data_IF_403560464316
#
_entry.id   IF_403560464316
#
_cell.length_a   1.000
_cell.length_b   1.000
_cell.length_c   1.000
_cell.angle_alpha   90.00
_cell.angle_beta   90.00
_cell.angle_gamma   90.00
#
_symmetry.space_group_name_H-M   'P 1'
#
loop_
_entity.id
_entity.type
_entity.pdbx_description
1 polymer ?
#
# COMPACT_ATOMS: atom_id res chain seq x y z
N UNK A 1 -26.75 0.28 2.47
CA UNK A 1 -25.83 -0.13 0.78
C UNK A 1 -24.57 0.14 0.63
N UNK A 2 -24.04 1.41 1.12
CA UNK A 2 -22.93 1.79 0.79
C UNK A 2 -21.92 1.54 2.18
N UNK A 3 -22.61 0.96 3.41
CA UNK A 3 -21.41 0.05 4.10
C UNK A 3 -20.81 -1.05 3.97
N UNK A 4 -22.02 -1.86 2.59
CA UNK A 4 -21.53 -2.93 2.10
C UNK A 4 -20.30 -2.82 1.15
N UNK A 5 -20.57 -1.70 0.31
CA UNK A 5 -19.71 -1.51 -0.62
C UNK A 5 -18.41 -1.17 -0.15
N UNK A 6 -18.15 -0.50 1.08
CA UNK A 6 -16.92 0.29 1.79
C UNK A 6 -16.13 -1.46 2.28
N UNK A 7 -17.01 -2.37 2.77
CA UNK A 7 -16.70 -4.13 3.71
C UNK A 7 -16.11 -5.03 2.09
N UNK A 8 -16.40 -4.27 0.57
CA UNK A 8 -16.55 -5.27 -0.16
C UNK A 8 -15.02 -4.92 -1.24
N UNK A 9 -15.16 -3.32 -0.53
CA UNK A 9 -13.94 -2.66 -1.65
C UNK A 9 -12.62 -2.81 -0.05
N UNK A 10 -12.79 -3.16 0.66
CA UNK A 10 -11.62 -3.34 1.93
C UNK A 10 -11.59 -4.84 1.23
N UNK A 11 -12.47 -5.71 1.29
CA UNK A 11 -11.68 -7.22 1.28
C UNK A 11 -11.22 -7.51 -0.40
N UNK A 12 -11.68 -6.53 -1.47
CA UNK A 12 -11.28 -6.76 -2.77
C UNK A 12 -9.47 -6.01 -2.56
N UNK A 13 -9.72 -5.07 -2.16
CA UNK A 13 -8.41 -3.98 -2.45
C UNK A 13 -7.69 -4.43 -1.90
N UNK A 14 -7.36 -5.42 -0.57
CA UNK A 14 -7.06 -5.91 0.37
C UNK A 14 -6.21 -7.44 -0.11
N UNK A 15 -6.86 -8.11 -0.79
CA UNK A 15 -6.75 -9.33 -1.78
C UNK A 15 -5.48 -9.10 -2.72
N UNK A 16 -5.72 -7.97 -2.94
CA UNK A 16 -5.00 -7.71 -4.15
C UNK A 16 -3.61 -6.73 -3.53
N UNK A 17 -4.07 -6.08 -2.69
CA UNK A 17 -2.62 -5.09 -2.05
C UNK A 17 -1.86 -6.30 -1.41
N UNK A 18 -2.08 -7.55 -0.53
CA UNK A 18 -1.24 -8.32 -0.11
C UNK A 18 -0.64 -9.12 -1.23
N UNK A 19 -1.19 -9.43 -2.64
CA UNK A 19 -0.79 -10.52 -3.47
C UNK A 19 0.36 -9.30 -4.10
N UNK A 20 0.06 -7.70 -4.58
CA UNK A 20 0.82 -7.24 -5.76
C UNK A 20 1.47 -5.55 -5.48
N UNK A 21 0.73 -5.63 -3.95
CA UNK A 21 1.11 -4.11 -3.56
C UNK A 21 0.19 -2.97 -3.73
N UNK A 22 -1.11 -3.58 -4.65
CA UNK A 22 -1.82 -2.78 -5.45
C UNK A 22 -3.13 -2.13 -4.56
N UNK A 23 -3.33 -2.65 -3.12
CA UNK A 23 -4.45 -2.50 -2.54
C UNK A 23 -5.02 -0.64 -2.92
N UNK A 24 -4.28 0.09 -2.03
CA UNK A 24 -4.44 1.15 -2.49
C UNK A 24 -5.29 2.34 -3.68
N UNK A 25 -5.01 1.02 -5.03
CA UNK A 25 -5.22 1.72 -6.54
C UNK A 25 -6.31 1.48 -6.80
N UNK A 26 -7.03 0.38 -5.78
CA UNK A 26 -8.50 0.35 -5.82
C UNK A 26 -9.43 1.03 -4.61
N UNK A 27 -8.77 1.09 -3.42
CA UNK A 27 -9.34 1.53 -1.95
C UNK A 27 -9.65 2.61 -2.21
N UNK A 28 -8.62 3.89 -2.74
CA UNK A 28 -8.58 5.32 -2.63
C UNK A 28 -9.46 5.37 -3.55
N UNK A 29 -9.26 5.14 -5.16
CA UNK A 29 -10.18 6.31 -5.93
C UNK A 29 -12.00 6.04 -5.90
N UNK A 30 -12.20 4.34 -5.35
CA UNK A 30 -13.30 4.12 -5.06
C UNK A 30 -13.89 4.94 -4.13
N UNK A 31 -12.97 5.01 -3.16
CA UNK A 31 -13.77 5.89 -1.84
C UNK A 31 -13.72 7.44 -2.61
N UNK A 32 -12.73 7.89 -3.32
CA UNK A 32 -13.20 9.23 -3.84
C UNK A 32 -14.33 9.44 -4.72
N UNK A 33 -14.70 8.41 -5.83
CA UNK A 33 -15.93 8.20 -6.58
C UNK A 33 -17.07 8.07 -5.57
N UNK A 34 -16.90 8.05 -4.33
CA UNK A 34 -18.17 7.78 -3.80
C UNK A 34 -18.38 8.93 -2.57
N UNK A 35 -17.59 10.17 -3.20
CA UNK A 35 -17.71 11.61 -2.51
C UNK A 35 -16.87 11.93 -1.81
N UNK A 36 -16.14 10.43 -0.91
CA UNK A 36 -15.44 10.73 0.47
C UNK A 36 -13.90 11.69 -0.13
N UNK A 37 -14.33 12.83 0.72
CA UNK A 37 -12.78 13.84 0.56
C UNK A 37 -11.58 12.76 0.71
N UNK A 38 -10.62 13.53 -0.03
CA UNK A 38 -8.93 13.06 -0.43
C UNK A 38 -8.28 12.57 1.00
N UNK A 39 -8.32 13.81 1.41
CA UNK A 39 -7.64 13.76 3.05
C UNK A 39 -8.44 12.32 3.93
N UNK A 40 -9.42 12.58 4.01
CA UNK A 40 -10.28 11.45 4.85
C UNK A 40 -10.31 9.68 3.96
N UNK A 41 -10.05 10.10 2.67
CA UNK A 41 -10.13 8.86 2.08
C UNK A 41 -8.91 8.01 2.13
N UNK A 42 -7.85 8.82 2.54
CA UNK A 42 -6.51 8.45 2.56
C UNK A 42 -6.60 7.98 4.06
N UNK A 43 -6.55 9.28 5.00
CA UNK A 43 -6.94 8.99 6.05
C UNK A 43 -7.60 7.33 6.85
N UNK A 44 -8.36 7.16 6.59
CA UNK A 44 -9.32 6.03 6.54
C UNK A 44 -8.69 4.70 5.78
N UNK A 45 -7.55 4.89 4.81
CA UNK A 45 -6.92 3.66 3.90
C UNK A 45 -5.93 3.26 5.03
N UNK A 46 -5.43 4.48 5.90
CA UNK A 46 -4.03 4.05 5.78
C UNK A 46 -4.32 3.52 7.47
N UNK A 47 -5.24 3.98 8.30
CA UNK A 47 -5.65 3.49 9.72
C UNK A 47 -6.08 1.74 9.25
N UNK A 48 -6.97 1.36 8.33
CA UNK A 48 -7.38 0.12 7.85
C UNK A 48 -6.19 -0.88 7.33
N UNK A 49 -5.05 -0.28 6.59
CA UNK A 49 -4.39 -0.74 6.20
C UNK A 49 -2.98 -1.32 7.40
N UNK A 50 -2.70 -0.31 8.52
CA UNK A 50 -1.78 -0.30 9.78
C UNK A 50 -2.52 -1.62 9.94
N UNK A 51 -3.75 -1.95 10.43
CA UNK A 51 -4.96 -2.69 10.89
C UNK A 51 -4.82 -4.27 9.99
N UNK A 52 -5.08 -4.06 9.21
CA UNK A 52 -5.03 -5.55 8.19
C UNK A 52 -3.76 -5.82 7.87
N UNK A 53 -2.25 -4.64 7.78
CA UNK A 53 -1.08 -5.14 7.81
C UNK A 53 -0.35 -5.67 9.16
N UNK A 54 -0.69 -5.50 10.04
CA UNK A 54 -0.95 -5.58 11.55
C UNK A 54 -0.97 -7.03 11.84
N UNK A 55 -2.56 -7.98 11.59
CA UNK A 55 -3.05 -8.93 10.79
C UNK A 55 -2.02 -9.97 10.37
N UNK A 56 -1.70 -9.83 8.88
CA UNK A 56 -1.07 -9.85 8.48
C UNK A 56 0.41 -10.48 8.70
N UNK A 57 1.65 -9.33 9.75
CA UNK A 57 2.48 -9.27 10.01
C UNK A 57 2.65 -10.37 11.19
N UNK A 58 1.68 -10.23 12.13
CA UNK A 58 1.58 -11.20 12.82
C UNK A 58 1.57 -12.44 12.97
N UNK A 59 0.82 -12.80 11.59
CA UNK A 59 0.35 -14.37 10.92
C UNK A 59 1.95 -14.95 10.61
N UNK A 60 2.52 -13.65 10.21
CA UNK A 60 4.02 -14.19 9.61
C UNK A 60 4.97 -14.40 10.60
N UNK A 61 5.01 -13.55 11.80
CA UNK A 61 5.88 -13.53 12.79
C UNK A 61 5.75 -15.11 13.16
N UNK A 62 3.87 -15.25 13.89
CA UNK A 62 4.07 -16.39 14.28
C UNK A 62 4.96 -18.19 13.82
N UNK A 63 4.56 -17.65 12.22
CA UNK A 63 5.20 -18.69 11.54
C UNK A 63 6.47 -18.90 11.26
N UNK A 64 7.01 -17.83 12.12
CA UNK A 64 8.78 -17.71 11.74
C UNK A 64 9.48 -17.98 10.71
N UNK A 65 8.69 -17.33 9.54
CA UNK A 65 8.92 -17.20 7.94
C UNK A 65 9.87 -15.89 7.96
N UNK A 66 9.90 -14.96 8.55
CA UNK A 66 10.88 -13.88 8.68
C UNK A 66 11.90 -13.87 10.09
N UNK A 67 12.97 -13.51 9.51
CA UNK A 67 13.60 -13.31 10.82
C UNK A 67 13.71 -11.52 11.96
N UNK A 68 13.79 -11.79 12.95
CA UNK A 68 13.74 -10.23 13.39
C UNK A 68 14.43 -8.82 13.35
N UNK A 69 15.79 -9.16 12.81
CA UNK A 69 16.31 -8.58 12.55
C UNK A 69 16.05 -7.87 11.10
N UNK A 70 15.30 -8.81 10.08
CA UNK A 70 15.23 -8.45 8.89
C UNK A 70 13.54 -7.55 9.36
N UNK A 71 12.75 -7.92 9.89
CA UNK A 71 11.53 -6.81 10.32
C UNK A 71 11.95 -5.73 10.62
N UNK A 72 12.70 -6.07 11.67
CA UNK A 72 13.37 -4.99 12.68
C UNK A 72 13.69 -3.43 11.31
N UNK A 73 14.46 -3.89 10.95
CA UNK A 73 15.07 -2.86 9.51
C UNK A 73 14.58 -2.18 8.78
N UNK A 74 13.13 -3.30 8.09
CA UNK A 74 11.97 -2.39 7.87
C UNK A 74 11.05 -1.42 7.95
N UNK A 75 10.69 -2.02 9.75
CA UNK A 75 10.04 -1.16 10.40
C UNK A 75 10.24 -0.13 10.73
N UNK A 76 11.60 0.19 10.92
CA UNK A 76 12.26 1.76 11.25
C UNK A 76 12.15 2.16 10.12
N UNK A 77 12.96 1.74 8.97
CA UNK A 77 12.70 3.15 7.88
C UNK A 77 11.13 3.34 7.38
N UNK A 78 10.75 2.30 7.29
CA UNK A 78 9.67 2.60 6.67
C UNK A 78 8.27 3.58 8.02
N UNK A 79 8.76 2.98 9.01
CA UNK A 79 8.08 4.37 10.19
C UNK A 79 8.34 5.68 9.96
N UNK A 80 9.43 5.84 9.55
CA UNK A 80 10.18 7.14 9.64
C UNK A 80 9.44 7.93 8.42
N UNK A 81 9.59 6.97 7.05
CA UNK A 81 9.05 7.63 5.75
C UNK A 81 7.77 8.30 6.09
N UNK A 82 6.67 6.41 6.87
CA UNK A 82 5.21 6.87 6.72
C UNK A 82 4.84 7.92 7.52
N UNK A 83 5.72 8.34 8.43
CA UNK A 83 5.39 9.51 9.24
C UNK A 83 5.40 10.77 8.67
N UNK A 84 6.95 10.73 7.80
CA UNK A 84 7.05 12.33 7.01
C UNK A 84 6.01 12.15 6.25
N UNK A 85 5.90 11.35 5.51
CA UNK A 85 4.93 11.44 4.20
C UNK A 85 3.72 12.05 4.32
N UNK A 86 2.99 11.36 5.84
CA UNK A 86 1.72 11.73 6.47
C UNK A 86 2.04 13.08 6.80
N UNK A 87 2.80 13.29 7.59
CA UNK A 87 2.92 15.28 8.10
C UNK A 87 2.93 15.96 6.77
N UNK A 88 3.59 15.84 5.99
CA UNK A 88 3.91 16.56 5.00
C UNK A 88 2.38 17.09 3.20
N UNK A 89 1.52 15.36 3.79
CA UNK A 89 0.70 15.60 3.10
C UNK A 89 -0.58 16.20 3.76
N UNK A 90 -0.69 16.15 4.73
CA UNK A 90 -1.48 16.71 5.81
C UNK A 90 -1.34 18.26 5.92
N UNK A 91 -0.24 18.67 5.52
CA UNK A 91 0.16 20.40 5.17
C UNK A 91 -0.55 21.11 3.56
N UNK A 92 -0.90 19.85 3.11
CA UNK A 92 -0.85 19.95 1.36
C UNK A 92 -2.88 20.13 1.27
N UNK A 93 -2.87 21.28 -0.05
CA UNK A 93 -4.23 21.44 -0.47
C UNK A 93 -4.90 19.89 -1.11
N UNK A 94 -5.97 19.55 -1.12
CA UNK A 94 -6.43 18.85 -1.75
C UNK A 94 -5.99 18.34 -3.13
N UNK A 95 -6.16 19.28 -3.94
CA UNK A 95 -5.83 19.80 -5.63
C UNK A 95 -4.20 19.46 -5.96
N UNK A 96 -3.26 20.57 -5.11
CA UNK A 96 -2.40 19.30 -4.85
C UNK A 96 -1.43 17.90 -4.62
N UNK A 97 -2.46 17.21 -3.61
CA UNK A 97 -2.50 16.05 -3.50
C UNK A 97 -2.82 15.47 -4.74
N UNK A 98 -4.03 15.83 -5.41
CA UNK A 98 -4.49 14.67 -6.44
C UNK A 98 -3.75 14.50 -6.92
N UNK A 99 -3.06 16.12 -7.44
CA UNK A 99 -1.88 16.41 -9.21
C UNK A 99 -0.33 15.27 -8.41
N UNK A 100 -0.21 15.25 -7.82
CA UNK A 100 0.77 14.59 -6.74
C UNK A 100 0.60 13.58 -6.92
N UNK A 101 -0.66 12.47 -6.96
CA UNK A 101 -1.09 11.23 -6.69
C UNK A 101 -1.26 11.04 -8.24
N UNK A 102 -1.60 11.73 -9.12
CA UNK A 102 -1.75 11.07 -10.81
C UNK A 102 -0.26 10.93 -10.86
N UNK A 103 0.39 12.16 -10.86
CA UNK A 103 1.65 11.75 -11.11
C UNK A 103 3.14 10.58 -11.05
N UNK A 104 2.76 10.15 -9.61
CA UNK A 104 2.94 9.17 -9.45
C UNK A 104 2.60 7.79 -9.29
N UNK A 105 1.37 7.79 -9.47
CA UNK A 105 0.47 6.40 -10.03
C UNK A 105 1.17 6.47 -11.38
N UNK A 106 0.91 7.77 -12.41
CA UNK A 106 1.57 7.34 -13.83
C UNK A 106 3.45 6.61 -13.92
N UNK A 107 4.15 7.85 -12.54
CA UNK A 107 5.13 6.54 -12.37
C UNK A 107 5.47 5.19 -12.15
N UNK A 108 4.70 5.08 -11.20
CA UNK A 108 4.46 3.38 -10.45
C UNK A 108 3.78 2.57 -11.80
N UNK A 109 3.05 3.07 -12.61
CA UNK A 109 2.74 2.57 -13.77
C UNK A 109 3.81 2.15 -14.57
N UNK A 110 4.84 3.17 -15.54
CA UNK A 110 5.29 3.13 -15.78
C UNK A 110 6.08 2.32 -15.79
N UNK A 111 7.15 2.44 -14.32
CA UNK A 111 7.58 1.05 -13.68
C UNK A 111 7.13 -0.03 -13.62
N UNK A 112 5.97 -0.55 -13.71
CA UNK A 112 5.15 -1.73 -13.60
C UNK A 112 5.37 -2.40 -15.15
N UNK A 113 5.82 -1.35 -16.06
CA UNK A 113 5.78 -1.70 -17.52
C UNK A 113 7.43 -1.98 -18.00
N UNK A 114 8.45 -1.15 -17.03
CA UNK A 114 9.62 -1.28 -17.30
C UNK A 114 10.23 -2.65 -16.53
N UNK A 115 9.63 -2.62 -15.21
CA UNK A 115 10.50 -3.78 -14.62
C UNK A 115 9.63 -5.08 -14.70
N UNK A 116 10.25 -6.37 -15.12
CA UNK A 116 9.99 -7.56 -14.73
C UNK A 116 10.33 -7.95 -12.99
N UNK A 117 9.29 -8.16 -12.21
CA UNK A 117 9.61 -8.30 -10.85
C UNK A 117 10.14 -9.96 -11.31
N UNK A 118 11.74 -9.98 -11.39
CA UNK A 118 12.64 -10.98 -11.32
C UNK A 118 12.84 -11.80 -9.90
N UNK A 119 11.72 -12.28 -9.07
CA UNK A 119 12.46 -12.51 -7.97
C UNK A 119 13.02 -14.01 -7.85
N UNK A 120 14.28 -13.97 -7.18
CA UNK A 120 14.99 -15.01 -7.13
C UNK A 120 14.72 -15.86 -5.72
N UNK A 121 15.79 -16.58 -5.40
CA UNK A 121 15.59 -17.71 -4.21
C UNK A 121 16.31 -17.31 -3.13
N UNK A 122 16.56 -16.04 -2.69
CA UNK A 122 17.15 -15.53 -1.47
C UNK A 122 16.38 -15.58 -0.61
N UNK A 123 17.13 -16.16 1.07
CA UNK A 123 16.10 -16.45 1.58
C UNK A 123 16.32 -15.31 3.17
N UNK A 124 17.49 -14.55 2.50
CA UNK A 124 17.93 -13.51 3.80
C UNK A 124 17.81 -11.99 2.89
N UNK A 125 16.79 -11.28 3.45
CA UNK A 125 17.25 -9.51 3.66
C UNK A 125 17.80 -9.16 4.25
N UNK A 126 19.04 -7.96 3.57
CA UNK A 126 20.04 -7.31 4.34
C UNK A 126 19.64 -5.94 4.11
N UNK A 127 19.15 -4.89 4.96
CA UNK A 127 19.56 -3.59 4.44
C UNK A 127 20.95 -3.01 4.31
N UNK A 128 21.09 -2.07 3.47
CA UNK A 128 22.47 -1.88 2.97
C UNK A 128 21.99 -0.35 2.38
N UNK A 129 22.95 0.25 2.23
CA UNK A 129 23.18 1.66 1.61
C UNK A 129 22.33 2.06 0.22
N UNK A 130 21.91 0.82 -0.25
CA UNK A 130 21.00 1.33 -1.97
C UNK A 130 19.67 1.13 -1.38
N UNK A 131 19.36 -0.17 -0.94
CA UNK A 131 17.91 -0.55 -0.28
C UNK A 131 17.12 0.37 0.44
N UNK A 132 18.18 1.32 1.68
CA UNK A 132 17.02 1.33 2.87
C UNK A 132 16.55 2.55 2.45
N UNK A 133 17.71 3.92 1.71
CA UNK A 133 17.01 5.15 0.97
C UNK A 133 15.76 5.02 -0.09
N UNK A 134 15.52 3.70 -0.71
CA UNK A 134 14.82 3.38 -1.32
C UNK A 134 13.54 2.95 -0.84
N UNK A 135 13.35 2.16 -0.06
CA UNK A 135 12.79 1.93 1.23
C UNK A 135 11.89 3.15 2.24
N UNK A 136 12.91 3.81 2.73
CA UNK A 136 12.84 5.28 3.25
C UNK A 136 11.78 6.33 2.17
N UNK A 137 11.97 6.36 0.78
CA UNK A 137 11.22 6.77 0.08
C UNK A 137 9.83 6.06 -0.32
N UNK A 138 9.74 4.80 -0.30
CA UNK A 138 8.46 4.01 -0.62
C UNK A 138 7.83 4.35 0.73
N UNK A 139 8.05 4.73 1.74
CA UNK A 139 7.39 4.59 3.06
C UNK A 139 6.79 6.37 3.08
N UNK A 140 7.97 7.20 2.53
CA UNK A 140 7.02 8.67 2.72
C UNK A 140 6.07 8.97 1.25
N UNK A 141 6.27 8.10 0.13
CA UNK A 141 5.54 8.13 -0.63
C UNK A 141 3.81 7.22 -0.48
N UNK A 142 4.33 6.23 0.42
CA UNK A 142 3.18 5.74 1.08
C UNK A 142 2.40 6.20 2.36
N UNK A 143 3.23 7.52 3.00
CA UNK A 143 2.64 7.98 3.58
C UNK A 143 2.00 9.08 3.22
N UNK A 144 2.01 9.70 2.40
CA UNK A 144 1.82 10.67 1.30
C UNK A 144 0.69 10.00 0.54
N UNK A 145 0.46 9.23 0.28
CA UNK A 145 -0.41 9.12 -0.79
C UNK A 145 -0.86 7.73 -1.02
N UNK A 146 0.19 6.58 -1.15
CA UNK A 146 0.12 5.48 -0.56
C UNK A 146 0.15 4.41 -1.99
N UNK A 147 -1.00 4.29 -2.60
CA UNK A 147 -1.31 3.81 -3.95
C UNK A 147 -0.12 2.77 -4.73
N UNK A 148 0.24 2.05 -4.88
CA UNK A 148 1.33 1.34 -5.49
C UNK A 148 2.58 1.41 -4.54
N UNK A 149 3.02 1.98 -3.69
CA UNK A 149 3.68 1.86 -2.54
C UNK A 149 3.97 0.19 -2.25
N UNK A 150 3.70 -0.49 -2.28
CA UNK A 150 4.07 -1.70 -1.50
C UNK A 150 4.51 -2.72 -3.06
N UNK A 151 4.09 -2.37 -3.97
CA UNK A 151 4.41 -2.84 -5.22
C UNK A 151 6.07 -2.23 -5.71
N UNK A 152 6.09 -0.96 -4.89
CA UNK A 152 7.68 -0.19 -5.47
C UNK A 152 8.58 -1.40 -4.21
N UNK A 153 7.68 -1.59 -2.91
CA UNK A 153 8.92 -2.76 -2.41
C UNK A 153 9.31 -3.78 -2.60
N UNK A 154 8.05 -4.23 -3.52
CA UNK A 154 8.34 -5.72 -4.19
C UNK A 154 9.17 -5.65 -5.41
N UNK A 155 9.34 -4.93 -5.91
CA UNK A 155 10.77 -4.27 -6.96
C UNK A 155 11.80 -4.40 -6.48
N UNK A 156 11.79 -3.91 -5.23
CA UNK A 156 12.85 -3.30 -4.38
C UNK A 156 13.68 -4.81 -3.97
N UNK A 157 12.91 -5.13 -3.37
CA UNK A 157 12.83 -6.85 -2.69
C UNK A 157 13.33 -7.77 -3.89
N UNK A 158 12.58 -8.20 -5.09
CA UNK A 158 12.85 -8.52 -6.18
C UNK A 158 14.30 -8.11 -6.87
N UNK A 159 14.36 -6.97 -7.19
CA UNK A 159 16.25 -6.28 -7.55
C UNK A 159 17.46 -7.12 -6.52
N UNK A 160 16.95 -7.45 -4.96
CA UNK A 160 18.13 -7.96 -4.36
C UNK A 160 17.60 -9.83 -4.34
N UNK A 161 16.79 -10.00 -5.20
CA UNK A 161 16.67 -11.49 -5.34
C UNK A 161 15.94 -12.24 -4.69
N UNK A 162 15.42 -11.46 -3.48
CA UNK A 162 14.65 -12.37 -2.78
C UNK A 162 13.58 -12.93 -2.89
N UNK A 163 13.12 -14.18 -2.40
CA UNK A 163 12.06 -15.27 -2.90
C UNK A 163 11.00 -14.14 -2.91
N UNK A 164 9.50 -14.49 -3.51
CA UNK A 164 8.53 -13.87 -3.95
C UNK A 164 7.70 -14.18 -2.25
N UNK A 165 7.75 -15.20 -1.59
CA UNK A 165 6.43 -14.75 -0.65
C UNK A 165 7.33 -14.14 1.01
N UNK A 166 8.71 -14.30 0.73
CA UNK A 166 9.60 -13.73 1.86
C UNK A 166 9.51 -11.62 1.43
N UNK A 167 9.56 -11.56 0.24
CA UNK A 167 8.76 -10.41 -0.31
C UNK A 167 7.89 -9.76 0.06
N UNK A 168 6.66 -10.47 -0.28
CA UNK A 168 5.27 -10.21 0.46
C UNK A 168 5.20 -10.15 1.74
N UNK A 169 5.96 -10.99 2.54
CA UNK A 169 6.22 -11.01 3.90
C UNK A 169 7.24 -9.57 4.70
N UNK A 170 7.78 -9.49 4.07
CA UNK A 170 8.63 -7.96 3.97
C UNK A 170 7.62 -6.52 3.73
N UNK A 171 6.75 -6.78 2.29
CA UNK A 171 6.05 -5.98 2.49
C UNK A 171 5.03 -5.67 2.89
N UNK A 172 4.30 -6.61 3.93
CA UNK A 172 3.52 -6.76 5.18
C UNK A 172 3.93 -5.66 6.21
N UNK A 173 5.33 -6.03 6.35
CA UNK A 173 5.73 -5.30 7.66
C UNK A 173 5.94 -4.30 7.21
N UNK A 174 6.39 -3.53 6.13
CA UNK A 174 7.17 -2.44 5.53
C UNK A 174 5.75 -1.71 5.94
N UNK A 175 4.46 -2.35 4.80
CA UNK A 175 3.33 -1.89 5.26
C UNK A 175 2.50 -1.47 6.57
N UNK A 176 2.61 -2.36 7.26
CA UNK A 176 2.19 -2.11 9.03
C UNK A 176 2.69 -0.62 9.47
N UNK A 177 4.32 -0.59 9.03
CA UNK A 177 4.98 0.41 9.33
C UNK A 177 4.71 1.98 9.08
N UNK A 178 4.79 1.98 7.37
CA UNK A 178 4.87 3.36 7.02
C UNK A 178 2.83 3.90 7.10
N UNK A 179 2.00 2.37 7.28
CA UNK A 179 0.84 3.19 7.41
C UNK A 179 0.73 3.58 8.91
N UNK A 180 1.21 3.00 10.14
CA UNK A 180 1.21 3.16 11.48
C UNK A 180 1.62 5.45 11.67
N UNK A 181 3.03 5.02 10.80
CA UNK A 181 3.67 6.25 11.03
C UNK A 181 2.68 7.40 10.38
N UNK A 182 1.86 7.08 9.21
CA UNK A 182 1.08 8.45 8.61
C UNK A 182 -0.65 8.32 9.13
N UNK A 183 -0.79 6.61 9.98
CA UNK A 183 -2.10 6.96 10.55
C UNK A 183 -2.05 8.00 11.73
N UNK A 184 -1.45 7.98 12.45
CA UNK A 184 -0.85 8.59 13.63
C UNK A 184 -1.33 9.97 13.37
N UNK A 185 -0.70 10.74 12.31
CA UNK A 185 -0.64 12.47 11.54
C UNK A 185 -2.10 12.72 11.33
N UNK A 186 -2.57 11.04 10.47
CA UNK A 186 -4.33 11.83 9.62
C UNK A 186 -4.94 11.37 11.26
N UNK A 187 -4.89 10.90 11.93
CA UNK A 187 -6.04 10.73 13.45
C UNK A 187 -5.63 12.40 14.20
N UNK A 188 -4.57 13.10 14.12
CA UNK A 188 -3.73 13.76 15.16
C UNK A 188 -4.59 14.87 14.23
N UNK A 189 -4.44 15.16 12.99
CA UNK A 189 -5.18 16.48 12.17
C UNK A 189 -6.93 16.41 12.01
N UNK A 190 -7.31 15.43 12.67
CA UNK A 190 -9.06 15.01 12.71
C UNK A 190 -9.63 14.51 11.21
N UNK A 191 -8.95 14.35 10.15
CA UNK A 191 -9.27 13.89 9.06
C UNK A 191 -9.75 12.32 8.84
N UNK A 192 -10.44 11.86 9.75
CA UNK A 192 -11.03 10.22 9.56
C UNK A 192 -12.15 10.34 9.79
N UNK A 193 -12.76 9.45 8.75
CA UNK A 193 -14.30 9.31 9.03
C UNK A 193 -14.29 7.92 9.81
N UNK A 194 -14.66 8.02 11.01
CA UNK A 194 -14.62 6.60 11.72
C UNK A 194 -15.68 5.67 11.46
N UNK A 195 -16.85 5.99 11.10
CA UNK A 195 -17.98 4.48 10.57
C UNK A 195 -17.07 4.41 9.08
N UNK A 196 -16.71 5.26 8.20
CA UNK A 196 -16.37 4.48 7.15
C UNK A 196 -15.24 3.38 7.34
N UNK A 197 -14.11 4.51 8.28
CA UNK A 197 -12.67 3.50 8.54
C UNK A 197 -12.75 1.84 9.32
N UNK A 198 -14.12 2.34 10.25
CA UNK A 198 -13.74 1.03 11.35
C UNK A 198 -14.02 -0.36 9.71
N UNK A 199 -15.62 0.14 8.66
CA UNK A 199 -15.90 -0.98 7.89
C UNK A 199 -14.70 -1.42 7.20
N UNK A 200 -14.54 -0.13 6.41
CA UNK A 200 -12.86 -0.63 5.94
C UNK A 200 -11.83 -1.32 6.08
N UNK A 201 -11.54 -1.32 7.42
CA UNK A 201 -10.59 -2.14 8.71
C UNK A 201 -11.42 -3.49 8.38
N UNK A 202 -12.45 -3.51 8.33
CA UNK A 202 -12.76 -4.67 8.54
C UNK A 202 -12.70 -5.90 7.67
N UNK A 203 -13.42 -4.88 6.17
CA UNK A 203 -12.62 -5.80 4.94
C UNK A 203 -11.32 -5.49 4.73
N UNK A 204 -10.62 -4.65 5.00
CA UNK A 204 -9.54 -5.05 4.81
C UNK A 204 -8.55 -6.54 5.48
N UNK A 205 -9.17 -6.46 7.17
CA UNK A 205 -8.20 -7.43 7.60
C UNK A 205 -9.00 -8.72 6.71
N UNK A 206 -10.10 -8.77 6.27
CA UNK A 206 -10.66 -9.81 5.89
C UNK A 206 -9.95 -10.09 4.44
N UNK A 207 -9.60 -9.53 3.89
CA UNK A 207 -8.72 -9.22 2.30
C UNK A 207 -7.70 -9.38 2.71
N UNK A 208 -6.83 -8.87 3.35
CA UNK A 208 -5.16 -9.43 3.70
C UNK A 208 -5.18 -10.91 3.88
N UNK A 209 -6.30 -11.19 4.67
CA UNK A 209 -5.79 -13.06 5.54
C UNK A 209 -6.04 -14.26 4.02
N UNK A 210 -7.19 -13.98 3.60
CA UNK A 210 -7.37 -14.35 2.21
C UNK A 210 -6.15 -14.18 1.06
N UNK A 211 -5.31 -12.86 1.10
CA UNK A 211 -4.64 -12.43 0.33
C UNK A 211 -3.19 -13.50 0.75
N UNK A 212 -2.80 -13.28 1.80
CA UNK A 212 -1.74 -13.96 2.17
C UNK A 212 -1.72 -16.00 1.80
N UNK A 213 -3.42 -16.16 2.03
CA UNK A 213 -3.23 -17.65 1.66
C UNK A 213 -2.96 -17.62 0.15
N UNK A 214 -3.37 -16.52 -0.83
CA UNK A 214 -3.41 -16.86 -2.01
C UNK A 214 -2.06 -16.95 -2.62
N UNK A 215 -1.50 -15.52 -2.00
CA UNK A 215 -0.12 -15.75 -2.47
C UNK A 215 1.22 -16.98 -2.60
N UNK A 216 0.28 -17.77 -1.84
CA UNK A 216 1.36 -19.19 -2.02
C UNK A 216 1.25 -20.04 -2.96
N UNK A 217 -0.18 -19.87 -3.79
CA UNK A 217 -0.68 -20.79 -4.23
C UNK A 217 -0.98 -20.15 -5.90
N UNK A 218 -0.24 -18.74 -6.05
CA UNK A 218 -0.53 -17.75 -7.51
C UNK A 218 0.69 -17.34 -7.89
N UNK A 219 0.61 -17.65 -9.05
CA UNK A 219 2.24 -17.12 -9.91
C UNK A 219 2.22 -15.91 -10.19
N UNK A 220 3.28 -15.38 -9.68
CA UNK A 220 3.23 -13.35 -9.53
C UNK A 220 3.37 -13.04 -10.96
N UNK A 221 3.83 -14.31 -11.97
CA UNK A 221 3.23 -13.54 -13.27
C UNK A 221 1.59 -13.02 -13.89
N UNK A 222 0.78 -13.70 -13.27
CA UNK A 222 -0.75 -13.88 -13.34
C UNK A 222 -1.41 -12.65 -12.64
N UNK A 223 -0.38 -12.40 -11.27
CA UNK A 223 -0.93 -10.54 -11.00
C UNK A 223 -0.33 -9.56 -11.21
N UNK A 224 0.13 -9.69 -11.74
CA UNK A 224 1.17 -8.55 -12.32
C UNK A 224 0.47 -8.21 -13.64
N UNK A 225 -0.21 -8.88 -14.07
CA UNK A 225 -1.25 -8.36 -15.50
C UNK A 225 -2.66 -7.78 -14.94
N UNK A 226 -3.53 -8.26 -13.74
CA UNK A 226 -4.52 -7.25 -13.24
C UNK A 226 -3.97 -6.16 -12.38
N UNK A 227 -2.91 -5.84 -11.89
CA UNK A 227 -2.53 -5.07 -11.42
C UNK A 227 -2.38 -3.73 -12.49
N UNK A 228 -1.70 -4.16 -13.74
CA UNK A 228 -1.56 -3.20 -14.48
C UNK A 228 -2.80 -2.90 -15.46
N UNK A 229 -4.11 -3.51 -15.69
CA UNK A 229 -5.46 -3.01 -15.85
C UNK A 229 -5.84 -2.17 -14.61
N UNK A 230 -5.77 -2.58 -13.60
CA UNK A 230 -6.38 -2.04 -12.59
C UNK A 230 -5.59 -0.19 -12.30
N UNK A 231 -4.72 -0.48 -12.50
CA UNK A 231 -3.72 1.12 -12.85
C UNK A 231 -4.15 2.11 -13.77
N UNK A 232 -4.24 1.27 -14.97
CA UNK A 232 -4.55 1.92 -16.00
C UNK A 232 -5.71 2.64 -15.84
N UNK A 233 -6.91 1.91 -15.47
CA UNK A 233 -8.04 1.95 -15.25
C UNK A 233 -7.83 3.12 -14.10
N UNK A 234 -7.61 3.09 -13.09
CA UNK A 234 -7.26 4.25 -12.34
C UNK A 234 -6.76 5.59 -12.26
N UNK A 235 -5.66 5.44 -13.40
CA UNK A 235 -5.27 6.35 -13.47
C UNK A 235 -6.07 7.44 -14.59
N UNK A 236 -6.81 6.63 -16.06
CA UNK A 236 -7.69 7.41 -16.69
C UNK A 236 -9.07 7.95 -15.79
N UNK A 237 -9.17 7.35 -14.90
CA UNK A 237 -10.92 8.02 -13.98
C UNK A 237 -9.56 8.92 -13.23
N UNK A 238 -9.06 9.42 -12.68
CA UNK A 238 -8.11 10.16 -11.79
C UNK A 238 -7.88 11.95 -12.15
N UNK A 239 -7.58 11.17 -13.90
CA UNK A 239 -7.44 12.31 -14.90
C UNK A 239 -8.49 12.71 -15.46
N UNK A 240 -9.37 12.05 -15.39
CA UNK A 240 -11.00 12.45 -15.73
C UNK A 240 -12.05 13.10 -14.73
N UNK A 241 -11.54 12.92 -13.43
CA UNK A 241 -12.06 13.87 -12.46
C UNK A 241 -11.50 14.91 -12.17
N UNK A 242 -9.87 14.86 -12.16
CA UNK A 242 -9.05 15.81 -12.31
C UNK A 242 -9.58 17.03 -13.50
N UNK A 243 -9.61 16.49 -14.51
CA UNK A 243 -10.05 18.13 -15.62
C UNK A 243 -11.54 18.22 -15.52
N UNK A 244 -12.67 17.76 -14.89
CA UNK A 244 -13.80 17.83 -14.45
C UNK A 244 -14.11 18.99 -13.15
N UNK A 245 -12.91 18.38 -12.49
CA UNK A 245 -12.73 19.79 -11.39
C UNK A 245 -12.24 20.93 -11.46
N UNK A 246 -11.36 21.02 -12.81
CA UNK A 246 -11.07 22.45 -13.11
C UNK A 246 -12.21 23.38 -13.63
#
# INVERSE_FOLDING_TARGET
MEYLLFLLIGIIGNIIGTLVGGGGLITLPTMMLMGVPVHSAIGANKVSNMVSAFSSFYSIYKRKELAWIEMRSVLLVSLVGGTLGGLFASLMSSQTLTLIAIILLGFALIMSFMGGADFGEKERFTMNRKNGPILLGVGFYDGMFGPGSSTLALYTYAHEKISYIKAVGLSRVGVFAMCSGAAITYIATGKIEWPLTLILMVGSTIGAQIGLVLARKVKANQVKLLLRIVTIVLIVQLVYDFIHQL
#
